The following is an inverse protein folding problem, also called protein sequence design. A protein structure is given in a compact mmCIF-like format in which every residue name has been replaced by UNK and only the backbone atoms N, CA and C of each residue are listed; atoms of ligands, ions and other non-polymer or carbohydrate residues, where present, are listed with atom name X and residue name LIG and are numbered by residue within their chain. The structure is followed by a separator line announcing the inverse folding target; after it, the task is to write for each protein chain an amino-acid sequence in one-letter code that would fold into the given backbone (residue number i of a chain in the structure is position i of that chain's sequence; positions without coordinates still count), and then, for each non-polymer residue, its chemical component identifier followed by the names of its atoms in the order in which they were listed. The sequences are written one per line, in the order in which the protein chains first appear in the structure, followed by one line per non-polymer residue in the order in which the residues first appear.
data_IF_917322364436
#
_entry.id   IF_917322364436
#
_cell.length_a   1.000
_cell.length_b   1.000
_cell.length_c   1.000
_cell.angle_alpha   90.00
_cell.angle_beta   90.00
_cell.angle_gamma   90.00
#
_symmetry.space_group_name_H-M   'P 1'
#
loop_
_entity.id
_entity.type
_entity.pdbx_description
1 polymer ?
#
# COMPACT_ATOMS: atom_id res chain seq x y z
N UNK A 1 4.35 15.68 2.47
CA UNK A 1 3.40 14.96 2.80
C UNK A 1 3.93 13.47 4.06
N UNK A 2 3.34 13.69 4.95
CA UNK A 2 3.37 12.16 6.24
C UNK A 2 3.19 10.93 5.34
N UNK A 3 4.18 9.87 5.35
CA UNK A 3 4.35 8.55 4.64
C UNK A 3 3.14 8.18 5.87
N UNK A 4 2.27 7.44 4.64
CA UNK A 4 1.41 6.35 5.59
C UNK A 4 1.30 5.41 4.44
N UNK A 5 0.72 4.12 5.50
CA UNK A 5 1.51 2.80 5.56
C UNK A 5 -0.32 1.68 5.38
N UNK A 6 -0.62 1.24 4.15
CA UNK A 6 -1.57 0.31 4.61
C UNK A 6 -2.17 -0.39 5.17
N UNK A 7 -2.47 -1.26 6.34
CA UNK A 7 -2.16 -3.11 6.49
C UNK A 7 -3.22 -3.48 5.85
N UNK A 8 -2.55 -4.68 5.13
CA UNK A 8 -3.40 -5.80 3.76
C UNK A 8 -3.28 -7.02 4.79
N UNK A 9 -3.97 -8.07 3.85
CA UNK A 9 -3.92 -9.41 4.05
C UNK A 9 -5.23 -10.47 4.30
N UNK A 10 -5.34 -11.16 4.11
CA UNK A 10 -6.60 -12.13 4.56
C UNK A 10 -6.86 -11.76 5.43
N UNK A 11 -8.33 -12.39 5.57
CA UNK A 11 -9.36 -12.10 6.77
C UNK A 11 -8.55 -13.32 7.74
N UNK A 12 -8.77 -12.80 9.26
CA UNK A 12 -8.25 -13.62 10.35
C UNK A 12 -7.22 -13.69 10.40
N UNK A 13 -5.62 -12.82 9.63
CA UNK A 13 -4.54 -12.98 9.78
C UNK A 13 -3.71 -12.00 11.04
N UNK A 14 -4.88 -11.62 11.83
CA UNK A 14 -4.40 -10.59 13.10
C UNK A 14 -4.24 -9.17 12.71
N UNK A 15 -4.38 -8.47 11.46
CA UNK A 15 -4.67 -6.76 10.62
C UNK A 15 -4.93 -6.11 11.92
N UNK A 16 -6.43 -6.43 12.75
CA UNK A 16 -6.65 -5.12 13.77
C UNK A 16 -6.19 -5.70 14.93
N UNK A 17 -5.81 -6.68 15.07
CA UNK A 17 -4.62 -6.36 16.23
C UNK A 17 -3.12 -6.32 16.40
N UNK A 18 -2.54 -5.95 14.85
CA UNK A 18 -1.37 -5.56 15.11
C UNK A 18 -1.60 -3.87 14.78
N UNK A 19 -2.53 -3.15 14.15
CA UNK A 19 -2.99 -2.05 14.06
C UNK A 19 -3.46 -1.27 15.43
N UNK A 20 -3.90 -2.08 15.96
CA UNK A 20 -4.15 -1.99 17.74
C UNK A 20 -3.17 -1.80 18.62
N UNK A 21 -2.28 -3.00 18.51
CA UNK A 21 -0.90 -2.43 19.05
C UNK A 21 -0.27 -1.10 19.00
N UNK A 22 0.06 -1.05 17.30
CA UNK A 22 1.35 -0.06 16.43
C UNK A 22 0.55 1.60 17.09
N UNK A 23 -0.66 1.51 17.30
CA UNK A 23 -1.66 2.12 17.72
C UNK A 23 -1.99 2.29 19.21
N UNK A 24 -2.08 1.46 20.19
CA UNK A 24 -1.55 1.90 21.58
C UNK A 24 -0.56 1.72 22.08
N UNK A 25 0.86 1.37 21.18
CA UNK A 25 2.04 1.56 21.75
C UNK A 25 2.59 3.14 21.27
N UNK A 26 2.12 4.14 21.24
CA UNK A 26 2.28 5.75 20.54
C UNK A 26 1.06 6.42 20.51
N UNK A 27 -0.01 6.10 20.16
CA UNK A 27 -1.28 6.79 20.60
C UNK A 27 -1.59 7.20 22.13
N UNK A 28 -0.91 8.66 22.03
CA UNK A 28 -0.87 9.76 22.95
C UNK A 28 -2.69 10.26 22.05
N UNK A 29 -4.06 10.38 22.68
CA UNK A 29 -4.72 10.54 22.13
C UNK A 29 -4.80 12.44 22.42
N UNK A 30 -4.16 13.21 21.86
CA UNK A 30 -3.85 14.68 21.89
C UNK A 30 -3.54 15.13 20.92
N UNK A 31 -4.44 16.16 20.54
CA UNK A 31 -4.60 17.25 19.66
C UNK A 31 -3.50 17.80 18.83
N UNK A 32 -3.65 16.71 17.66
CA UNK A 32 -3.07 17.35 16.49
C UNK A 32 -4.25 18.17 15.54
N UNK A 33 -4.20 19.35 15.92
CA UNK A 33 -5.38 20.47 15.50
C UNK A 33 -5.99 19.95 14.15
N UNK A 34 -5.17 19.52 13.04
CA UNK A 34 -5.72 19.00 11.60
C UNK A 34 -6.10 17.84 11.05
N UNK A 35 -5.84 16.90 11.85
CA UNK A 35 -5.87 15.09 11.66
C UNK A 35 -7.29 15.06 11.48
N UNK A 36 -8.65 15.16 10.60
CA UNK A 36 -9.41 14.13 10.87
C UNK A 36 -9.19 13.34 11.03
N UNK A 37 -10.04 12.85 12.00
CA UNK A 37 -9.23 11.38 13.08
C UNK A 37 -11.01 10.07 11.98
N UNK A 38 -10.61 9.62 11.11
CA UNK A 38 -11.35 8.56 10.29
C UNK A 38 -11.03 7.35 11.18
N UNK A 39 -12.04 6.51 11.37
CA UNK A 39 -11.93 5.25 12.52
C UNK A 39 -10.81 4.10 11.86
N UNK A 40 -10.30 4.13 11.37
CA UNK A 40 -9.14 3.22 10.26
C UNK A 40 -7.81 4.26 10.39
N UNK A 41 -7.27 5.29 11.59
CA UNK A 41 -6.00 5.58 10.96
C UNK A 41 -5.47 5.89 12.09
N UNK A 42 -4.39 5.91 12.30
CA UNK A 42 -3.82 5.83 13.19
C UNK A 42 -2.07 6.21 13.27
N UNK A 43 -1.68 7.50 14.43
CA UNK A 43 -0.60 7.99 14.05
C UNK A 43 0.23 7.02 14.97
N UNK A 44 1.64 6.35 14.56
CA UNK A 44 2.99 5.99 15.46
C UNK A 44 3.80 6.91 15.55
N UNK A 45 4.70 7.35 16.25
CA UNK A 45 6.07 7.93 16.60
C UNK A 45 7.07 6.81 16.46
N UNK A 46 8.11 7.17 14.91
CA UNK A 46 8.84 6.55 15.16
C UNK A 46 10.43 6.18 15.97
N UNK A 47 10.66 5.33 16.86
CA UNK A 47 11.18 4.85 17.45
C UNK A 47 13.10 5.40 16.94
N UNK A 48 13.38 6.46 17.15
CA UNK A 48 14.73 6.51 17.31
C UNK A 48 15.87 6.93 17.98
N UNK A 49 17.08 5.63 18.77
CA UNK A 49 17.33 6.23 19.47
C UNK A 49 18.52 7.03 19.53
N UNK A 50 18.78 7.96 18.01
CA UNK A 50 19.56 9.01 17.80
C UNK A 50 18.99 10.16 18.18
N UNK A 51 17.95 10.40 18.38
CA UNK A 51 16.75 11.30 18.91
C UNK A 51 16.84 11.16 20.12
N UNK A 52 16.71 10.75 20.84
CA UNK A 52 17.02 10.06 22.26
C UNK A 52 18.15 10.33 22.51
N UNK A 53 19.55 10.60 21.95
CA UNK A 53 20.64 10.77 22.03
C UNK A 53 20.92 12.10 22.45
N UNK A 54 20.43 12.48 21.49
CA UNK A 54 20.70 13.94 21.12
C UNK A 54 19.87 14.84 22.06
N UNK A 55 18.47 14.37 22.15
CA UNK A 55 17.63 15.33 23.52
C UNK A 55 18.57 14.91 24.69
N UNK A 56 19.30 14.00 25.13
CA UNK A 56 19.97 14.02 26.67
C UNK A 56 20.96 15.04 26.43
N UNK A 57 21.71 15.02 25.15
CA UNK A 57 22.78 16.45 24.87
C UNK A 57 22.49 17.63 25.15
N UNK A 58 21.06 18.22 24.54
CA UNK A 58 20.64 19.30 23.91
C UNK A 58 20.51 19.52 25.05
N UNK A 59 19.18 18.84 25.75
CA UNK A 59 18.05 19.07 26.88
C UNK A 59 16.94 20.47 26.61
N UNK A 60 16.42 20.04 25.23
CA UNK A 60 15.79 20.59 24.34
C UNK A 60 14.56 20.75 25.41
N UNK A 61 13.12 21.59 25.69
CA UNK A 61 11.90 21.72 26.29
C UNK A 61 10.96 20.62 25.64
N UNK A 62 11.38 20.37 24.38
CA UNK A 62 10.34 19.31 23.84
C UNK A 62 11.44 18.48 22.70
N UNK A 63 10.53 17.02 22.91
CA UNK A 63 11.47 16.52 22.08
C UNK A 63 10.04 16.32 21.00
N UNK A 64 10.48 16.17 19.48
CA UNK A 64 9.58 16.21 18.43
C UNK A 64 10.01 14.71 17.90
N UNK A 65 9.28 13.41 17.96
CA UNK A 65 9.60 12.30 17.07
C UNK A 65 9.27 12.49 15.73
N UNK A 66 9.37 12.07 14.71
CA UNK A 66 8.95 11.78 13.30
C UNK A 66 7.86 10.60 13.58
N UNK A 67 7.01 10.79 12.49
CA UNK A 67 5.61 10.30 12.83
C UNK A 67 5.30 9.32 11.59
N UNK A 68 4.58 8.07 11.57
CA UNK A 68 4.06 7.48 10.16
C UNK A 68 2.69 7.57 10.87
N UNK A 69 1.80 6.86 9.60
CA UNK A 69 0.06 7.05 9.96
C UNK A 69 0.08 5.57 9.33
N UNK A 70 -0.60 4.68 9.99
CA UNK A 70 -1.27 3.59 9.74
C UNK A 70 -2.41 3.50 9.53
N UNK A 71 -2.97 3.03 8.41
CA UNK A 71 -4.13 2.48 7.85
C UNK A 71 -4.89 1.40 8.12
N UNK A 72 -5.92 0.96 8.43
CA UNK A 72 -6.16 -0.55 8.70
C UNK A 72 -7.29 -0.49 7.67
N UNK A 73 -6.88 -1.37 6.61
CA UNK A 73 -7.69 -1.48 5.50
C UNK A 73 -8.34 -3.05 5.61
N UNK A 74 -9.60 -2.79 5.38
CA UNK A 74 -10.50 -4.47 5.54
C UNK A 74 -9.61 -5.69 4.73
N UNK A 75 -10.31 -6.71 5.12
CA UNK A 75 -9.78 -7.83 4.67
C UNK A 75 -9.84 -8.16 3.49
N UNK A 76 -8.71 -8.53 2.52
CA UNK A 76 -8.60 -8.76 0.90
C UNK A 76 -9.59 -10.44 0.81
N UNK A 77 -9.99 -10.19 0.08
CA UNK A 77 -10.80 -11.41 -0.12
C UNK A 77 -10.66 -12.14 -2.01
N UNK A 78 -10.37 -13.00 -2.56
CA UNK A 78 -10.43 -13.73 -2.99
C UNK A 78 -11.08 -12.94 -4.14
N UNK A 79 -10.77 -12.79 -5.19
CA UNK A 79 -11.95 -12.11 -6.28
C UNK A 79 -12.21 -10.74 -6.44
N UNK A 80 -11.39 -9.89 -5.46
CA UNK A 80 -11.31 -8.24 -5.25
C UNK A 80 -11.77 -7.96 -6.42
N UNK A 81 -10.62 -8.56 -7.41
CA UNK A 81 -10.27 -7.39 -8.92
C UNK A 81 -11.65 -7.88 -9.95
N UNK A 82 -12.45 -8.53 -9.63
CA UNK A 82 -13.25 -9.34 -10.64
C UNK A 82 -14.93 -8.35 -10.56
N UNK A 83 -14.91 -7.79 -9.43
CA UNK A 83 -15.94 -6.56 -9.41
C UNK A 83 -17.58 -6.50 -8.74
N UNK A 84 -17.67 -7.75 -7.80
CA UNK A 84 -18.65 -8.00 -6.60
C UNK A 84 -18.58 -6.94 -5.90
N UNK A 85 -18.14 -5.47 -6.20
CA UNK A 85 -18.39 -4.35 -5.38
C UNK A 85 -17.65 -4.11 -3.77
N UNK A 86 -17.56 -5.08 -3.14
CA UNK A 86 -16.30 -4.71 -2.03
C UNK A 86 -15.15 -5.04 -2.63
N UNK A 87 -14.45 -5.61 -3.51
CA UNK A 87 -13.02 -5.79 -3.39
C UNK A 87 -12.35 -4.23 -4.51
N UNK A 88 -13.31 -3.66 -5.08
CA UNK A 88 -13.16 -2.38 -5.65
C UNK A 88 -13.41 -1.26 -4.70
N UNK A 89 -13.94 -1.41 -3.28
CA UNK A 89 -13.77 -0.21 -2.19
C UNK A 89 -12.46 -0.62 -1.65
N UNK A 90 -12.06 -1.78 -1.49
CA UNK A 90 -10.88 -2.13 -0.73
C UNK A 90 -9.42 -1.37 -1.57
N UNK A 91 -9.51 -2.02 -2.77
CA UNK A 91 -8.20 -1.35 -4.14
C UNK A 91 -8.30 0.14 -3.93
N UNK A 92 -9.26 0.81 -3.84
CA UNK A 92 -9.29 2.41 -3.96
C UNK A 92 -8.95 2.67 -2.34
N UNK A 93 -8.45 2.18 -1.52
CA UNK A 93 -8.24 2.70 0.24
C UNK A 93 -6.54 2.39 -0.25
N UNK A 94 -6.58 1.01 -0.88
CA UNK A 94 -5.12 1.01 -1.33
C UNK A 94 -4.10 1.63 -1.83
N UNK A 95 -4.78 2.28 -3.23
CA UNK A 95 -4.86 3.64 -3.83
C UNK A 95 -4.46 4.88 -3.01
N UNK A 96 -4.65 5.42 -1.86
CA UNK A 96 -4.97 6.14 -1.02
C UNK A 96 -3.50 6.04 0.25
N UNK A 97 -2.67 5.27 -0.22
CA UNK A 97 -1.46 4.90 1.06
C UNK A 97 -0.23 4.99 -0.23
N UNK A 98 0.98 5.02 0.75
CA UNK A 98 2.47 5.36 -0.05
C UNK A 98 3.28 4.16 0.18
N UNK A 99 2.40 3.22 1.10
CA UNK A 99 3.26 1.73 1.77
C UNK A 99 2.25 1.00 1.79
N UNK A 100 2.87 -0.34 2.04
CA UNK A 100 1.74 -1.68 2.27
C UNK A 100 2.95 -2.44 3.25
N UNK A 101 1.70 -2.50 4.49
CA UNK A 101 2.10 -3.76 5.16
C UNK A 101 1.38 -4.76 5.01
N UNK A 102 1.68 -5.86 4.50
CA UNK A 102 1.32 -7.36 3.96
C UNK A 102 1.33 -8.21 5.73
N UNK A 103 0.29 -7.89 6.23
CA UNK A 103 0.22 -9.34 7.45
C UNK A 103 -0.05 -10.23 6.49
N UNK A 104 0.98 -11.68 7.24
CA UNK A 104 0.28 -12.97 6.37
C UNK A 104 0.16 -14.00 7.57
N UNK A 105 -0.82 -14.81 7.94
CA UNK A 105 -0.90 -15.35 9.04
C UNK A 105 0.35 -16.84 9.21
N UNK A 106 1.08 -16.81 9.67
CA UNK A 106 2.07 -17.95 10.26
C UNK A 106 1.59 -18.90 11.39
N UNK A 107 0.69 -18.93 12.13
CA UNK A 107 0.47 -19.48 13.22
C UNK A 107 -1.02 -20.95 12.74
N UNK A 108 -0.97 -21.41 13.89
CA UNK A 108 -2.40 -22.60 13.38
C UNK A 108 -3.03 -22.37 15.03
N UNK A 109 -4.30 -22.63 14.57
CA UNK A 109 -5.13 -22.42 15.98
C UNK A 109 -6.47 -22.67 15.47
N UNK A 110 -6.92 -23.95 16.52
CA UNK A 110 -8.13 -24.16 15.95
C UNK A 110 -9.38 -23.41 16.26
N UNK A 111 -9.12 -22.46 17.30
CA UNK A 111 -10.29 -21.76 17.32
C UNK A 111 -10.47 -20.60 15.88
N UNK A 112 -9.42 -20.33 15.21
CA UNK A 112 -9.21 -19.32 14.40
C UNK A 112 -9.84 -19.92 12.70
N UNK A 113 -11.10 -19.78 11.92
CA UNK A 113 -10.76 -20.23 10.75
C UNK A 113 -10.04 -19.47 9.69
N UNK A 114 -9.74 -20.51 8.58
CA UNK A 114 -8.67 -19.96 7.46
C UNK A 114 -9.93 -20.01 7.05
N UNK A 115 -10.06 -18.97 5.57
CA UNK A 115 -10.60 -18.38 4.25
C UNK A 115 -10.49 -20.04 3.45
N UNK A 116 -9.59 -20.18 3.62
CA UNK A 116 -9.19 -21.83 2.31
C UNK A 116 -9.45 -22.96 3.34
N UNK A 117 -9.65 -23.29 4.33
CA UNK A 117 -9.67 -24.04 5.22
C UNK A 117 -8.34 -24.92 5.81
N UNK A 118 -7.27 -23.90 5.28
CA UNK A 118 -6.14 -24.45 5.69
C UNK A 118 -4.62 -23.54 5.71
N UNK A 119 -3.88 -23.44 6.40
CA UNK A 119 -3.10 -22.16 6.91
C UNK A 119 -1.79 -22.40 5.69
N UNK A 120 -1.86 -20.97 4.82
CA UNK A 120 -0.50 -21.79 3.96
C UNK A 120 0.42 -20.17 3.73
N UNK A 121 0.65 -19.93 4.46
CA UNK A 121 1.81 -18.22 4.34
C UNK A 121 1.85 -18.00 3.09
N UNK A 122 2.38 -18.75 2.39
CA UNK A 122 3.44 -18.49 1.02
C UNK A 122 2.07 -18.40 -0.02
N UNK A 123 1.33 -19.06 -0.22
CA UNK A 123 0.09 -19.07 -0.96
C UNK A 123 -1.03 -18.08 -0.64
N UNK A 124 -1.34 -17.69 0.43
CA UNK A 124 -1.96 -16.69 1.39
C UNK A 124 -1.33 -15.02 0.74
N UNK A 125 0.04 -15.38 0.85
CA UNK A 125 0.77 -13.82 0.39
C UNK A 125 0.57 -14.04 -0.78
N UNK A 126 0.68 -15.03 -1.74
CA UNK A 126 0.80 -15.21 -3.52
C UNK A 126 -1.11 -14.90 -3.96
N UNK A 127 -2.02 -15.01 -3.51
CA UNK A 127 -3.36 -14.16 -3.56
C UNK A 127 -3.23 -13.11 -3.61
N UNK A 128 -2.51 -12.41 -2.47
CA UNK A 128 -3.09 -11.11 -1.73
C UNK A 128 -2.17 -10.17 -3.47
N UNK A 129 -0.80 -10.52 -3.72
CA UNK A 129 -0.14 -9.89 -4.38
C UNK A 129 -0.77 -10.61 -5.82
N UNK A 130 -1.38 -10.94 -6.44
CA UNK A 130 -1.71 -11.33 -7.38
C UNK A 130 -3.21 -11.12 -7.59
N UNK A 131 -4.12 -10.34 -6.84
CA UNK A 131 -4.89 -9.45 -6.68
C UNK A 131 -4.51 -8.26 -6.98
N UNK A 132 -3.33 -7.73 -6.48
CA UNK A 132 -2.55 -6.46 -6.24
C UNK A 132 -1.89 -6.24 -8.28
N UNK A 133 -1.60 -7.35 -8.82
CA UNK A 133 -1.35 -7.14 -10.01
C UNK A 133 -2.42 -7.61 -11.18
N UNK A 134 -3.14 -7.76 -10.48
CA UNK A 134 -4.66 -7.49 -11.70
C UNK A 134 -5.12 -6.45 -11.40
N UNK A 135 -4.87 -5.82 -10.53
CA UNK A 135 -5.24 -4.58 -10.55
C UNK A 135 -4.80 -3.27 -11.10
N UNK A 136 -3.98 -3.80 -10.71
CA UNK A 136 -2.52 -2.74 -11.61
C UNK A 136 -2.51 -3.06 -13.48
N UNK A 137 -2.81 -4.28 -13.52
CA UNK A 137 -3.02 -4.44 -14.97
C UNK A 137 -4.21 -3.76 -15.74
N UNK A 138 -5.57 -4.26 -14.92
CA UNK A 138 -6.19 -3.37 -15.36
C UNK A 138 -6.12 -1.93 -15.96
N UNK A 139 -6.10 -1.44 -14.33
CA UNK A 139 -5.66 0.18 -14.43
C UNK A 139 -4.53 0.48 -15.90
N UNK A 140 -3.57 -0.12 -15.61
CA UNK A 140 -2.62 0.30 -16.76
C UNK A 140 -3.15 -0.28 -18.05
N UNK A 141 -3.49 -1.20 -18.83
CA UNK A 141 -3.88 -1.22 -19.64
C UNK A 141 -4.95 -0.29 -20.39
N UNK A 142 -5.97 0.18 -19.67
CA UNK A 142 -7.09 1.23 -19.60
C UNK A 142 -5.72 2.64 -19.97
N UNK A 143 -5.43 2.89 -19.19
CA UNK A 143 -4.35 4.06 -19.50
C UNK A 143 -3.22 3.50 -20.58
N UNK A 144 -2.66 2.91 -20.99
CA UNK A 144 -2.13 2.72 -22.03
C UNK A 144 -3.28 2.46 -23.52
N UNK A 145 -4.47 1.92 -23.55
CA UNK A 145 -5.31 2.14 -24.87
C UNK A 145 -5.31 3.82 -24.83
N UNK A 146 -5.59 4.74 -24.14
CA UNK A 146 -6.37 5.96 -24.17
C UNK A 146 -4.46 6.85 -24.49
N UNK A 147 -3.78 6.58 -24.04
CA UNK A 147 -2.27 7.20 -24.20
C UNK A 147 -1.49 6.84 -25.26
N UNK A 148 -1.83 5.66 -26.14
CA UNK A 148 -1.46 5.20 -27.57
C UNK A 148 -2.20 5.70 -28.14
N UNK A 149 -2.68 6.19 -28.58
CA UNK A 149 -4.20 7.04 -29.28
C UNK A 149 -3.44 8.39 -29.84
N UNK A 150 -2.95 8.71 -28.67
CA UNK A 150 -2.55 10.13 -28.55
C UNK A 150 -1.02 10.26 -29.07
N UNK A 151 -0.21 8.97 -28.53
CA UNK A 151 1.07 9.06 -29.17
C UNK A 151 1.49 8.59 -30.57
N UNK A 152 0.04 7.98 -31.12
CA UNK A 152 0.48 7.86 -32.24
C UNK A 152 -0.10 9.28 -33.47
N UNK A 153 -0.35 10.36 -32.42
CA UNK A 153 -0.81 11.94 -33.17
C UNK A 153 0.75 12.59 -32.90
N UNK A 154 2.29 11.87 -33.01
CA UNK A 154 3.00 12.70 -32.73
C UNK A 154 3.40 13.62 -31.15
N UNK A 155 2.61 13.45 -30.11
CA UNK A 155 2.74 14.02 -29.01
C UNK A 155 3.71 12.98 -28.75
N UNK A 156 4.66 13.75 -28.14
CA UNK A 156 6.34 13.24 -27.57
C UNK A 156 5.94 12.77 -26.16
N UNK A 157 5.31 13.55 -25.31
CA UNK A 157 4.89 13.40 -23.50
C UNK A 157 4.06 11.79 -23.81
N UNK A 158 2.93 11.81 -24.42
CA UNK A 158 2.47 10.77 -24.45
C UNK A 158 3.05 9.18 -25.26
N UNK A 159 4.36 9.63 -26.15
CA UNK A 159 5.09 8.63 -26.85
C UNK A 159 5.77 8.20 -25.56
N UNK A 160 6.51 8.99 -24.36
CA UNK A 160 6.91 8.71 -23.43
C UNK A 160 6.50 8.08 -22.55
N UNK A 161 5.19 8.29 -22.65
CA UNK A 161 4.51 7.30 -21.10
C UNK A 161 3.98 6.29 -21.54
N UNK A 162 3.20 6.12 -23.08
CA UNK A 162 3.09 4.35 -23.73
C UNK A 162 4.35 3.76 -23.50
N UNK A 163 5.42 4.62 -23.50
CA UNK A 163 6.83 3.39 -23.54
C UNK A 163 7.01 3.20 -22.00
N UNK A 164 6.31 3.42 -21.37
CA UNK A 164 7.05 3.21 -19.69
C UNK A 164 5.84 2.39 -19.36
N UNK A 165 4.49 2.57 -19.79
CA UNK A 165 3.44 1.52 -19.55
C UNK A 165 3.35 0.64 -20.12
N UNK A 166 4.11 0.43 -21.25
CA UNK A 166 4.14 -1.02 -21.94
C UNK A 166 5.39 -1.56 -21.54
N UNK A 167 6.25 -1.37 -20.31
CA UNK A 167 7.58 -1.80 -19.88
C UNK A 167 6.76 -2.67 -18.53
N UNK A 168 5.92 -1.56 -18.05
CA UNK A 168 4.93 -2.09 -17.09
C UNK A 168 4.01 -3.32 -17.32
N UNK A 169 3.85 -2.91 -17.78
CA UNK A 169 2.63 -4.37 -19.10
C UNK A 169 2.98 -5.75 -18.82
N UNK A 170 4.40 -5.26 -19.29
CA UNK A 170 4.86 -6.86 -19.47
C UNK A 170 5.10 -7.36 -18.81
N UNK A 171 5.90 -7.21 -17.39
CA UNK A 171 6.02 -7.04 -15.98
C UNK A 171 4.94 -7.97 -15.41
N UNK A 172 3.89 -7.28 -15.52
CA UNK A 172 2.65 -7.32 -14.93
C UNK A 172 1.70 -8.70 -15.51
N UNK A 173 1.49 -9.12 -16.81
CA UNK A 173 1.59 -9.68 -17.93
C UNK A 173 2.09 -11.30 -17.31
N UNK A 174 3.28 -11.02 -17.10
CA UNK A 174 4.22 -12.13 -16.25
C UNK A 174 3.81 -12.12 -14.88
N UNK A 175 2.63 -12.13 -13.81
CA UNK A 175 1.96 -11.97 -12.67
C UNK A 175 3.59 -11.32 -11.53
N UNK A 176 4.16 -10.34 -12.35
CA UNK A 176 5.30 -9.31 -11.59
C UNK A 176 4.81 -8.38 -11.39
N UNK A 177 5.15 -7.40 -10.01
CA UNK A 177 4.26 -6.48 -9.66
C UNK A 177 5.29 -5.29 -10.66
N UNK A 178 4.53 -4.17 -10.82
CA UNK A 178 5.10 -2.97 -11.80
C UNK A 178 6.24 -2.24 -10.78
N UNK A 179 6.21 -2.55 -9.15
CA UNK A 179 7.76 -1.87 -8.85
C UNK A 179 9.34 -2.78 -9.38
N UNK A 180 8.86 -3.52 -10.09
CA UNK A 180 9.83 -4.43 -10.28
C UNK A 180 10.49 -3.91 -11.78
N UNK A 181 9.72 -2.89 -12.71
CA UNK A 181 10.06 -2.20 -14.23
C UNK A 181 11.31 -1.15 -13.82
N UNK A 182 12.51 -1.71 -14.43
CA UNK A 182 13.63 -0.70 -14.33
C UNK A 182 13.30 0.37 -15.42
N UNK A 183 13.11 1.17 -14.70
CA UNK A 183 12.61 2.51 -15.07
C UNK A 183 13.58 3.96 -14.72
N UNK A 184 14.11 4.98 -15.65
CA UNK A 184 15.12 5.70 -15.68
C UNK A 184 14.50 6.65 -14.75
N UNK A 185 15.21 7.35 -13.91
CA UNK A 185 15.36 8.70 -12.85
C UNK A 185 14.42 9.83 -13.61
N UNK A 186 14.41 10.24 -14.76
CA UNK A 186 13.34 10.76 -15.55
C UNK A 186 11.79 10.27 -15.74
N UNK A 187 12.01 8.98 -16.05
CA UNK A 187 10.58 7.45 -16.43
C UNK A 187 9.57 8.15 -14.69
N UNK A 188 10.39 7.70 -13.99
CA UNK A 188 9.87 7.71 -12.71
C UNK A 188 9.47 8.50 -11.87
N UNK A 189 9.94 9.92 -12.47
CA UNK A 189 8.82 11.29 -11.77
C UNK A 189 7.93 11.79 -12.60
N UNK A 190 7.57 11.29 -13.62
CA UNK A 190 6.13 11.51 -14.89
C UNK A 190 5.31 11.20 -13.93
N UNK A 191 4.38 12.44 -13.36
CA UNK A 191 3.45 12.62 -12.46
C UNK A 191 2.33 12.13 -12.98
N UNK A 192 2.38 11.60 -14.56
CA UNK A 192 0.83 10.99 -15.45
C UNK A 192 1.26 9.81 -14.63
N UNK A 193 1.98 8.86 -14.19
CA UNK A 193 1.91 7.58 -14.55
C UNK A 193 0.85 6.37 -14.48
N UNK A 194 0.22 7.04 -13.35
CA UNK A 194 -1.04 6.36 -12.67
C UNK A 194 -2.12 7.10 -12.02
N UNK A 195 -2.02 8.65 -12.47
CA UNK A 195 -3.43 9.52 -11.96
C UNK A 195 -4.51 9.36 -13.09
#
# INVERSE_FOLDING_TARGET
MSLNCGIVGLPNVGKSTIFNALTKAGAQMENYPFCTIEPNKGIVEVPDLRLNRLAEIAKPQKVVPAIIEFVDIAGLVKGASQGEGLGNKFLSHIREVDAICHVVRAFEDENVTHVHGKVNPVEDAAIVNMELIFADLDSADKQFQRVSKNAKNGNKEAQEHASVLEKILTLLKAGKPARLAELKDEEKKSPSLFN
#
